data_IF_014496131569
#
_entry.id   IF_014496131569
#
_cell.length_a   1.000
_cell.length_b   1.000
_cell.length_c   1.000
_cell.angle_alpha   90.00
_cell.angle_beta   90.00
_cell.angle_gamma   90.00
#
_symmetry.space_group_name_H-M   'P 1'
#
loop_
_entity.id
_entity.type
_entity.pdbx_description
1 polymer ?
#
# COMPACT_ATOMS: atom_id res chain seq x y z
N UNK A 1 -3.25 -19.04 -8.05
CA UNK A 1 -4.72 -19.09 -8.37
C UNK A 1 -5.30 -18.88 -9.15
N UNK A 2 -4.83 -17.61 -9.95
CA UNK A 2 -5.44 -17.39 -11.24
C UNK A 2 -4.74 -17.33 -12.49
N UNK A 3 -3.46 -17.02 -12.29
CA UNK A 3 -2.49 -17.84 -13.22
C UNK A 3 -2.32 -19.18 -13.35
N UNK A 4 -2.84 -19.99 -14.17
CA UNK A 4 -2.47 -21.62 -14.61
C UNK A 4 -1.77 -21.61 -15.91
N UNK A 5 -1.17 -21.15 -15.86
CA UNK A 5 -0.38 -20.98 -17.40
C UNK A 5 0.67 -21.82 -17.25
N UNK A 6 1.20 -22.29 -18.30
CA UNK A 6 2.37 -23.31 -18.45
C UNK A 6 3.28 -22.83 -19.71
N UNK A 7 2.70 -21.93 -19.77
CA UNK A 7 4.38 -20.95 -20.99
C UNK A 7 4.84 -19.66 -20.13
N UNK A 8 6.09 -19.47 -20.79
CA UNK A 8 7.08 -18.57 -20.32
C UNK A 8 6.15 -16.99 -19.25
N UNK A 9 4.70 -17.11 -19.87
CA UNK A 9 3.84 -16.23 -18.50
C UNK A 9 3.57 -17.18 -17.20
N UNK A 10 3.60 -18.48 -17.00
CA UNK A 10 2.82 -18.74 -15.95
C UNK A 10 4.12 -19.05 -14.81
N UNK A 11 3.79 -20.45 -14.42
CA UNK A 11 5.07 -20.57 -13.32
C UNK A 11 4.14 -21.34 -12.14
N UNK A 12 5.19 -22.02 -11.13
CA UNK A 12 5.18 -22.16 -9.83
C UNK A 12 5.51 -20.99 -9.15
N UNK A 13 6.39 -20.04 -8.88
CA UNK A 13 7.10 -18.83 -8.85
C UNK A 13 6.03 -17.76 -8.76
N UNK A 14 6.45 -16.79 -8.00
CA UNK A 14 5.75 -15.23 -8.05
C UNK A 14 7.14 -15.00 -9.14
N UNK A 15 8.17 -15.13 -9.14
CA UNK A 15 9.21 -14.40 -10.23
C UNK A 15 8.90 -15.06 -11.31
N UNK A 16 8.67 -16.02 -11.80
CA UNK A 16 8.13 -16.79 -13.08
C UNK A 16 6.67 -15.81 -13.62
N UNK A 17 5.97 -16.05 -12.71
CA UNK A 17 4.67 -14.73 -12.94
C UNK A 17 4.77 -13.50 -12.84
N UNK A 18 5.83 -12.71 -12.76
CA UNK A 18 5.72 -11.40 -12.72
C UNK A 18 7.06 -11.21 -13.94
N UNK A 19 7.01 -11.66 -14.76
CA UNK A 19 7.36 -11.25 -16.55
C UNK A 19 6.59 -10.93 -17.47
N UNK A 20 5.17 -10.75 -16.72
CA UNK A 20 4.34 -10.19 -17.30
C UNK A 20 4.37 -8.66 -17.15
N UNK A 21 4.69 -8.59 -15.74
CA UNK A 21 4.67 -7.17 -14.80
C UNK A 21 6.56 -6.67 -15.12
N UNK A 22 7.34 -7.11 -15.51
CA UNK A 22 8.62 -6.86 -16.19
C UNK A 22 8.44 -6.35 -17.53
N UNK A 23 8.09 -6.82 -18.47
CA UNK A 23 8.00 -6.28 -19.85
C UNK A 23 6.79 -5.11 -19.83
N UNK A 24 5.83 -5.30 -19.24
CA UNK A 24 4.76 -3.85 -18.70
C UNK A 24 5.98 -2.67 -18.41
N UNK A 25 6.92 -2.74 -17.62
CA UNK A 25 7.48 -1.50 -16.79
C UNK A 25 8.64 -1.27 -17.73
N UNK A 26 9.12 -2.41 -18.28
CA UNK A 26 10.30 -2.17 -19.23
C UNK A 26 9.55 -1.27 -20.97
N UNK A 27 8.91 -2.01 -21.34
CA UNK A 27 8.15 -0.74 -22.25
C UNK A 27 7.66 0.27 -21.84
N UNK A 28 7.19 0.86 -20.51
CA UNK A 28 6.28 2.26 -19.96
C UNK A 28 7.78 3.04 -20.20
N UNK A 29 8.93 2.42 -19.56
CA UNK A 29 10.59 3.10 -18.59
C UNK A 29 10.54 3.58 -20.71
N UNK A 30 10.78 1.99 -21.58
CA UNK A 30 11.32 2.87 -22.68
C UNK A 30 10.37 3.92 -23.17
N UNK A 31 9.20 4.11 -23.19
CA UNK A 31 8.63 5.33 -23.69
C UNK A 31 8.26 6.44 -22.81
N UNK A 32 8.66 6.76 -21.63
CA UNK A 32 8.88 7.56 -21.17
C UNK A 32 9.92 8.01 -20.85
N UNK A 33 10.76 7.41 -20.72
CA UNK A 33 12.23 8.32 -20.82
C UNK A 33 12.56 7.85 -18.90
N UNK A 34 13.95 8.40 -18.69
CA UNK A 34 14.28 8.05 -17.51
C UNK A 34 14.01 8.81 -16.47
N UNK A 35 13.72 10.15 -16.54
CA UNK A 35 13.53 11.08 -15.63
C UNK A 35 12.09 11.12 -15.21
N UNK A 36 10.99 10.25 -16.03
CA UNK A 36 9.64 10.37 -15.51
C UNK A 36 9.31 8.78 -14.57
N UNK A 37 8.93 9.31 -13.21
CA UNK A 37 8.76 8.60 -12.26
C UNK A 37 7.76 7.49 -12.49
N UNK A 38 7.88 5.90 -12.29
CA UNK A 38 7.18 5.13 -12.61
C UNK A 38 6.75 4.10 -11.42
N UNK A 39 5.45 4.75 -11.01
CA UNK A 39 5.05 4.35 -9.21
C UNK A 39 4.33 2.76 -9.90
N UNK A 40 4.80 1.44 -9.14
CA UNK A 40 3.88 0.44 -8.94
C UNK A 40 2.92 0.01 -7.66
N UNK A 41 1.83 -0.55 -7.59
CA UNK A 41 1.32 -0.82 -6.73
C UNK A 41 1.18 -1.88 -6.44
N UNK A 42 1.29 -2.68 -5.40
CA UNK A 42 1.36 -4.08 -4.89
C UNK A 42 0.83 -4.36 -3.82
N UNK A 43 0.15 -5.76 -4.08
CA UNK A 43 -0.66 -6.39 -3.07
C UNK A 43 -0.25 -7.48 -2.50
N UNK A 44 -0.03 -7.74 -0.90
CA UNK A 44 -0.13 -8.93 -0.11
C UNK A 44 -1.49 -9.41 0.14
N UNK A 45 -2.24 -9.34 0.35
CA UNK A 45 -3.46 -9.46 0.47
C UNK A 45 -4.64 -9.21 -0.66
N UNK A 46 -5.88 -9.91 0.00
CA UNK A 46 -6.81 -9.73 -1.29
C UNK A 46 -8.28 -9.26 -0.56
N UNK A 47 -9.64 -8.44 -1.01
CA UNK A 47 -10.57 -7.82 -0.35
C UNK A 47 -11.26 -9.61 0.21
N UNK A 48 -11.69 -10.80 -0.61
CA UNK A 48 -11.72 -11.63 -0.39
C UNK A 48 -11.05 -12.94 0.41
N UNK A 49 -9.76 -12.57 0.68
CA UNK A 49 -8.96 -13.58 1.22
C UNK A 49 -7.83 -12.70 1.73
N UNK A 50 -8.14 -12.71 3.26
CA UNK A 50 -7.11 -12.09 3.96
C UNK A 50 -5.85 -12.61 4.13
N UNK A 51 -5.89 -13.63 4.25
CA UNK A 51 -4.80 -14.76 4.20
C UNK A 51 -4.13 -15.27 3.10
N UNK A 52 -4.66 -13.96 1.99
CA UNK A 52 -3.71 -14.33 0.79
C UNK A 52 -2.67 -13.70 0.87
N UNK A 53 -1.40 -14.33 0.83
CA UNK A 53 0.06 -13.80 0.69
C UNK A 53 0.54 -14.24 -0.26
N UNK A 54 1.50 -13.29 -1.59
CA UNK A 54 2.00 -13.44 -2.17
C UNK A 54 3.40 -13.78 -1.96
N UNK A 55 4.08 -13.34 -1.50
CA UNK A 55 5.18 -13.60 -0.75
C UNK A 55 5.25 -13.78 0.74
N UNK A 56 5.55 -15.34 0.83
CA UNK A 56 4.92 -15.17 2.64
C UNK A 56 6.26 -14.87 3.59
N UNK A 57 7.54 -14.52 3.07
CA UNK A 57 8.78 -14.03 3.91
C UNK A 57 9.85 -12.86 3.51
N UNK A 58 10.20 -11.93 3.83
CA UNK A 58 11.18 -11.35 3.57
C UNK A 58 11.80 -11.50 2.16
N UNK A 59 12.74 -12.88 1.88
CA UNK A 59 13.62 -13.04 0.86
C UNK A 59 12.83 -13.28 -0.22
N UNK A 60 11.39 -13.68 -0.24
CA UNK A 60 10.24 -13.80 -1.43
C UNK A 60 9.70 -12.16 -2.01
N UNK A 61 9.44 -11.28 -0.62
CA UNK A 61 9.29 -10.54 -0.37
C UNK A 61 10.55 -9.53 -2.03
N UNK A 62 11.97 -9.86 -1.62
CA UNK A 62 13.21 -9.19 -1.96
C UNK A 62 12.97 -9.69 -3.84
N UNK A 63 12.76 -11.20 -3.97
CA UNK A 63 12.96 -12.08 -5.11
C UNK A 63 11.93 -11.86 -6.09
N UNK A 64 10.76 -11.12 -5.32
CA UNK A 64 9.75 -10.45 -6.07
C UNK A 64 9.91 -8.99 -6.43
N UNK A 65 10.50 -8.00 -5.57
CA UNK A 65 10.40 -6.55 -5.65
C UNK A 65 11.69 -6.05 -6.67
N UNK A 66 12.86 -6.97 -6.07
CA UNK A 66 14.32 -6.43 -6.50
C UNK A 66 13.94 -6.25 -8.34
N UNK A 67 13.68 -7.47 -8.99
CA UNK A 67 13.44 -7.45 -10.62
C UNK A 67 12.76 -6.46 -11.21
N UNK A 68 11.78 -6.17 -10.04
CA UNK A 68 10.66 -4.69 -10.77
C UNK A 68 11.44 -3.72 -10.61
N UNK A 69 12.22 -3.46 -9.73
CA UNK A 69 12.92 -2.15 -9.14
C UNK A 69 14.46 -1.98 -10.42
N UNK A 70 14.51 -3.10 -10.75
CA UNK A 70 15.39 -3.03 -11.61
C UNK A 70 15.33 -3.00 -13.34
N UNK A 71 14.01 -3.10 -13.25
CA UNK A 71 13.28 -2.77 -14.54
C UNK A 71 13.11 -1.82 -14.63
N UNK A 72 12.80 -0.65 -13.84
CA UNK A 72 12.62 0.76 -13.87
C UNK A 72 11.30 1.11 -12.81
N UNK A 73 10.99 0.26 -11.99
CA UNK A 73 9.85 0.76 -10.89
C UNK A 73 11.11 1.95 -9.96
N UNK A 74 10.00 2.85 -10.00
CA UNK A 74 10.72 4.26 -8.95
C UNK A 74 10.50 4.39 -7.54
N UNK A 75 8.67 3.88 -7.22
CA UNK A 75 7.96 3.75 -5.80
C UNK A 75 6.79 2.86 -5.92
N UNK A 76 6.87 1.95 -4.74
CA UNK A 76 6.41 0.62 -4.44
C UNK A 76 5.50 1.52 -3.49
N UNK A 77 4.18 1.69 -3.91
CA UNK A 77 3.01 1.06 -3.26
C UNK A 77 2.37 0.12 -2.61
N UNK A 78 2.56 -0.01 -1.53
CA UNK A 78 2.15 -1.29 -0.86
C UNK A 78 0.81 -1.23 -0.26
N UNK A 79 -0.31 -1.95 -0.88
CA UNK A 79 -1.50 -1.78 -0.52
C UNK A 79 -1.71 -2.60 0.73
N UNK A 80 -2.20 -1.80 1.83
CA UNK A 80 -2.80 -2.56 3.13
C UNK A 80 -3.72 -2.43 3.75
N UNK A 81 -4.24 -3.39 4.78
CA UNK A 81 -5.72 -2.89 5.28
C UNK A 81 -5.60 -2.15 6.48
N UNK A 82 -4.65 -2.01 7.17
CA UNK A 82 -3.94 -0.85 8.12
C UNK A 82 -2.77 -1.00 7.78
N UNK A 83 -2.22 0.61 7.91
CA UNK A 83 -0.84 0.95 7.92
C UNK A 83 0.17 0.47 8.99
N UNK A 84 -0.70 0.69 10.42
CA UNK A 84 0.03 -0.42 11.10
C UNK A 84 0.26 -1.80 12.14
N UNK A 85 -0.18 -2.45 10.81
CA UNK A 85 0.00 -3.67 11.11
C UNK A 85 1.48 -4.65 10.41
N UNK A 86 2.11 -4.81 11.13
CA UNK A 86 3.62 -5.69 10.30
C UNK A 86 2.64 -6.98 9.41
N UNK A 87 4.10 -6.75 9.05
CA UNK A 87 3.94 -7.58 7.63
C UNK A 87 4.31 -9.09 7.86
N UNK A 88 5.16 -9.44 8.90
CA UNK A 88 5.88 -10.74 9.36
C UNK A 88 6.46 -10.53 10.85
N UNK A 89 4.93 -10.50 11.94
CA UNK A 89 5.04 -10.24 12.98
C UNK A 89 5.88 -11.22 14.07
N UNK A 90 5.95 -12.58 12.59
CA UNK A 90 7.00 -13.71 13.69
C UNK A 90 8.54 -13.39 13.34
N UNK A 91 8.89 -12.01 13.07
CA UNK A 91 10.40 -11.95 12.36
C UNK A 91 10.83 -10.62 13.44
N UNK A 92 9.43 -9.49 13.25
CA UNK A 92 10.28 -8.24 13.63
C UNK A 92 8.97 -7.55 14.78
N UNK A 93 8.00 -8.46 15.21
CA UNK A 93 6.85 -8.70 16.09
C UNK A 93 6.03 -7.39 15.49
N UNK A 94 4.70 -7.34 16.48
CA UNK A 94 3.16 -7.21 16.12
C UNK A 94 3.41 -5.20 15.74
N UNK A 95 4.82 -5.14 15.87
CA UNK A 95 5.07 -3.25 15.77
C UNK A 95 5.86 -3.38 14.84
N UNK A 96 6.76 -4.23 14.40
CA UNK A 96 7.54 -4.70 13.40
C UNK A 96 6.78 -3.96 11.68
N UNK A 97 7.93 -3.25 10.81
CA UNK A 97 7.61 -2.97 8.99
C UNK A 97 6.46 -3.69 8.58
N UNK A 98 5.42 -2.36 8.31
CA UNK A 98 4.59 -3.26 7.12
C UNK A 98 5.32 -3.65 5.93
N UNK A 99 4.39 -3.96 5.28
CA UNK A 99 4.81 -4.18 3.61
C UNK A 99 5.99 -3.01 2.73
N UNK A 100 5.30 -1.44 3.19
CA UNK A 100 5.92 -0.76 2.25
C UNK A 100 7.45 -0.61 3.44
N UNK A 101 7.70 -0.41 4.63
CA UNK A 101 8.50 -0.98 5.50
C UNK A 101 9.84 -1.75 4.89
N UNK A 102 9.27 -3.11 4.62
CA UNK A 102 9.82 -3.96 3.86
C UNK A 102 10.13 -3.93 2.62
N UNK A 103 9.29 -3.45 1.63
CA UNK A 103 9.98 -2.98 0.33
C UNK A 103 11.17 -1.96 0.25
N UNK A 104 10.86 -0.86 1.05
CA UNK A 104 12.01 0.20 1.12
C UNK A 104 12.94 -0.83 1.70
N UNK A 105 13.42 -1.42 3.05
CA UNK A 105 14.11 -1.92 3.55
C UNK A 105 15.26 -2.81 2.71
N UNK A 106 14.27 -3.63 1.78
CA UNK A 106 14.72 -4.61 0.98
C UNK A 106 15.78 -4.23 -0.41
N UNK A 107 14.43 -3.05 -1.13
CA UNK A 107 15.13 -2.70 -2.75
C UNK A 107 15.47 -1.07 -2.74
N UNK A 108 15.57 -0.30 -1.29
CA UNK A 108 16.33 0.93 -1.39
C UNK A 108 15.39 2.20 -2.18
N UNK A 109 14.17 1.41 -2.64
CA UNK A 109 13.12 2.34 -3.67
C UNK A 109 12.21 3.00 -2.43
N UNK A 110 11.90 4.44 -2.93
CA UNK A 110 10.73 5.08 -2.17
C UNK A 110 9.27 4.09 -1.94
N UNK A 111 8.38 3.73 -0.95
CA UNK A 111 7.65 3.54 -0.55
C UNK A 111 6.64 4.49 -0.35
N UNK A 112 5.00 3.99 -0.39
CA UNK A 112 4.06 4.55 -0.18
C UNK A 112 2.71 3.28 0.63
N UNK A 113 2.80 3.53 1.99
CA UNK A 113 2.36 2.77 2.87
C UNK A 113 0.82 3.17 2.60
N UNK A 114 -0.57 2.64 3.48
CA UNK A 114 -2.09 2.59 2.98
C UNK A 114 -2.60 1.82 4.01
N UNK A 115 -3.98 2.88 4.59
CA UNK A 115 -4.82 1.86 5.10
C UNK A 115 -5.17 2.66 6.51
N UNK A 116 -6.38 2.81 6.42
CA UNK A 116 -7.17 3.31 7.44
C UNK A 116 -6.70 4.37 8.41
N UNK A 117 -5.67 5.22 7.42
CA UNK A 117 -5.45 6.73 7.61
C UNK A 117 -6.53 7.46 7.90
N UNK A 118 -6.42 8.37 9.62
CA UNK A 118 -7.69 8.90 10.02
C UNK A 118 -8.37 8.70 10.37
N UNK A 119 -8.21 6.91 10.60
CA UNK A 119 -10.07 6.74 10.91
C UNK A 119 -9.82 5.55 11.92
N UNK A 120 -10.82 5.01 12.29
CA UNK A 120 -10.72 4.25 13.53
C UNK A 120 -10.79 2.77 12.99
N UNK A 121 -11.89 2.70 11.97
CA UNK A 121 -11.81 1.35 11.31
C UNK A 121 -11.59 1.29 9.91
N UNK A 122 -11.48 -0.08 9.87
CA UNK A 122 -10.75 -0.18 8.33
C UNK A 122 -11.94 -0.57 7.29
N UNK A 123 -11.46 -0.54 6.16
CA UNK A 123 -12.61 0.35 4.82
C UNK A 123 -13.19 -1.27 4.62
N UNK A 124 -13.22 -2.57 5.17
CA UNK A 124 -14.35 -3.48 4.61
C UNK A 124 -15.27 -3.28 6.17
N UNK A 125 -15.01 -2.96 7.50
CA UNK A 125 -16.60 -2.45 8.32
C UNK A 125 -17.01 -1.24 7.85
N UNK A 126 -16.48 -0.10 7.13
CA UNK A 126 -17.22 0.86 6.43
C UNK A 126 -18.29 0.43 5.65
N UNK A 127 -17.63 -0.35 4.78
CA UNK A 127 -18.82 -0.88 3.64
C UNK A 127 -19.99 -2.02 4.32
N UNK A 128 -19.80 -2.37 5.32
CA UNK A 128 -20.84 -3.34 6.34
C UNK A 128 -21.71 -1.88 6.46
N UNK A 129 -21.99 -0.96 6.61
CA UNK A 129 -22.65 0.09 6.97
C UNK A 129 -22.02 0.82 8.23
N UNK A 130 -20.63 0.80 9.05
CA UNK A 130 -20.22 1.77 9.67
C UNK A 130 -19.95 2.95 9.76
N UNK A 131 -20.25 3.70 10.62
CA UNK A 131 -19.19 4.98 10.69
C UNK A 131 -18.38 5.21 10.94
N UNK A 132 -17.26 5.33 10.21
CA UNK A 132 -15.72 5.53 11.21
C UNK A 132 -15.48 6.66 11.50
N UNK A 133 -15.24 6.97 12.56
CA UNK A 133 -14.78 8.19 13.08
C UNK A 133 -13.69 8.91 13.30
N UNK A 134 -12.82 10.06 13.12
CA UNK A 134 -11.55 10.53 12.98
C UNK A 134 -10.68 9.56 13.95
N UNK A 135 -9.78 9.10 13.77
CA UNK A 135 -8.30 8.35 14.39
C UNK A 135 -6.98 9.58 14.81
N UNK A 136 -6.40 9.43 15.86
CA UNK A 136 -5.18 10.37 15.79
C UNK A 136 -4.38 9.80 14.99
N UNK A 137 -2.85 10.58 14.11
CA UNK A 137 -2.18 10.56 13.65
C UNK A 137 -1.01 10.48 14.16
N UNK A 138 -0.69 10.23 15.34
CA UNK A 138 0.19 10.03 16.20
C UNK A 138 1.24 8.87 15.58
N UNK A 139 0.66 7.71 15.31
CA UNK A 139 0.98 6.30 15.50
C UNK A 139 1.63 6.20 14.13
N UNK A 140 0.58 6.76 13.09
CA UNK A 140 1.25 7.03 11.67
C UNK A 140 2.58 8.10 11.61
N UNK A 141 2.59 8.99 11.89
CA UNK A 141 3.67 10.35 12.42
C UNK A 141 4.94 9.02 12.80
N UNK A 142 4.53 9.02 14.13
CA UNK A 142 6.10 8.35 14.58
C UNK A 142 6.96 7.31 13.52
N UNK A 143 6.30 5.96 12.78
CA UNK A 143 5.98 5.59 12.26
C UNK A 143 7.22 6.02 10.95
N UNK A 144 6.52 7.46 10.31
CA UNK A 144 7.12 7.90 9.27
C UNK A 144 8.77 9.01 9.92
N UNK A 145 8.94 9.14 11.05
CA UNK A 145 9.89 9.83 11.52
C UNK A 145 10.94 8.39 11.96
N UNK A 146 10.34 7.61 12.06
CA UNK A 146 11.33 6.47 11.91
C UNK A 146 12.12 6.03 10.63
N UNK A 147 11.22 6.43 9.49
CA UNK A 147 11.75 6.50 7.68
C UNK A 147 11.16 5.13 7.60
N UNK A 148 10.03 4.54 7.76
CA UNK A 148 9.76 3.09 7.77
C UNK A 148 8.69 2.79 6.34
N UNK A 149 8.56 4.10 5.96
CA UNK A 149 8.09 4.43 4.59
C UNK A 149 7.65 6.00 4.33
N UNK A 150 8.30 6.62 2.81
CA UNK A 150 8.38 7.80 2.12
C UNK A 150 6.98 8.78 2.40
N UNK A 151 6.24 7.89 1.96
CA UNK A 151 4.44 8.53 1.49
C UNK A 151 3.52 7.96 2.23
N UNK A 152 2.51 8.12 2.70
CA UNK A 152 1.05 8.01 2.95
C UNK A 152 -0.56 8.28 2.20
N UNK A 153 -0.71 7.02 1.64
CA UNK A 153 -1.68 7.59 0.66
C UNK A 153 -3.37 7.68 1.72
N UNK A 154 -3.71 8.60 1.35
CA UNK A 154 -5.28 8.99 1.80
C UNK A 154 -6.40 8.98 0.89
N UNK A 155 -7.42 8.44 1.39
CA UNK A 155 -8.69 8.09 0.24
C UNK A 155 -9.80 8.11 1.47
N UNK A 156 -10.66 7.49 1.97
CA UNK A 156 -11.50 7.57 2.26
C UNK A 156 -12.13 8.81 3.34
N UNK A 157 -11.12 9.46 3.93
CA UNK A 157 -11.32 10.58 4.32
C UNK A 157 -11.59 11.48 3.66
N UNK A 158 -10.61 12.32 2.25
CA UNK A 158 -10.72 12.91 1.37
C UNK A 158 -12.24 12.81 0.77
N UNK A 159 -13.09 12.03 0.55
CA UNK A 159 -13.89 11.72 0.04
C UNK A 159 -15.45 12.34 1.38
N UNK A 160 -14.84 12.39 2.23
CA UNK A 160 -15.73 12.94 3.43
C UNK A 160 -15.64 14.24 3.87
N UNK A 161 -14.42 14.22 3.59
CA UNK A 161 -13.57 16.15 3.93
C UNK A 161 -12.06 16.20 2.74
N UNK A 162 -12.85 17.17 2.08
CA UNK A 162 -11.99 17.41 1.20
C UNK A 162 -10.60 18.86 1.73
N UNK A 163 -10.83 19.21 2.90
CA UNK A 163 -10.05 20.15 3.30
C UNK A 163 -9.50 19.14 4.23
N UNK A 164 -9.34 17.68 4.60
CA UNK A 164 -8.64 16.82 5.49
C UNK A 164 -7.05 17.47 5.39
N UNK A 165 -6.37 17.75 4.75
CA UNK A 165 -5.06 18.39 4.48
C UNK A 165 -4.88 19.51 4.96
N UNK A 166 -5.69 20.66 5.02
CA UNK A 166 -5.32 22.12 5.50
C UNK A 166 -5.83 22.02 6.70
N UNK A 167 -6.76 21.09 7.77
CA UNK A 167 -6.83 20.93 8.47
C UNK A 167 -5.93 20.38 9.63
N UNK A 168 -5.19 19.68 9.07
CA UNK A 168 -3.87 18.96 9.79
C UNK A 168 -2.83 19.61 9.68
N UNK A 169 -2.65 20.18 8.55
CA UNK A 169 -1.30 21.43 8.49
C UNK A 169 -1.52 22.75 9.42
N UNK A 170 -2.80 23.28 9.58
CA UNK A 170 -3.43 24.23 10.76
C UNK A 170 -3.03 23.67 12.28
N UNK A 171 -3.01 22.22 12.81
CA UNK A 171 -3.48 21.64 13.18
C UNK A 171 -4.66 21.57 14.25
N UNK A 172 -5.53 21.75 13.39
CA UNK A 172 -7.39 21.95 13.63
C UNK A 172 -7.74 20.40 13.27
N UNK A 173 -6.94 19.23 14.19
CA UNK A 173 -7.37 17.75 14.26
C UNK A 173 -8.74 17.47 14.82
N UNK A 174 -9.62 18.21 16.00
CA UNK A 174 -10.62 18.56 16.42
C UNK A 174 -11.82 18.75 14.98
N UNK A 175 -11.64 19.14 14.37
CA UNK A 175 -12.65 19.67 13.12
C UNK A 175 -12.39 18.53 11.78
N UNK A 176 -11.57 17.00 11.84
CA UNK A 176 -11.97 16.29 11.03
C UNK A 176 -12.97 15.79 11.19
N UNK A 177 -13.77 15.30 9.82
CA UNK A 177 -14.86 14.57 9.42
C UNK A 177 -14.91 13.15 9.61
N UNK A 178 -15.53 12.25 10.34
CA UNK A 178 -15.16 10.83 10.01
C UNK A 178 -16.01 10.05 8.33
N UNK A 179 -15.64 9.17 8.29
CA UNK A 179 -15.70 8.36 6.76
C UNK A 179 -17.49 7.76 7.05
N UNK A 180 -18.31 8.10 6.40
CA UNK A 180 -19.73 7.58 6.23
C UNK A 180 -19.87 6.91 5.02
N UNK A 181 -20.48 5.71 4.68
CA UNK A 181 -21.04 5.19 3.13
C UNK A 181 -22.06 6.10 2.44
N UNK A 182 -22.48 7.20 3.08
CA UNK A 182 -23.68 7.88 2.84
C UNK A 182 -22.86 8.88 1.60
N UNK A 183 -21.65 9.04 2.26
CA UNK A 183 -20.57 10.18 1.14
C UNK A 183 -20.26 9.41 0.14
N UNK A 184 -20.61 8.37 -0.52
CA UNK A 184 -20.44 7.39 -1.73
C UNK A 184 -21.19 8.02 -2.65
N UNK A 185 -22.65 8.07 -2.01
CA UNK A 185 -23.39 7.98 -2.63
C UNK A 185 -24.07 10.03 -3.23
N UNK A 186 -22.73 10.74 -2.74
CA UNK A 186 -22.91 12.06 -3.17
C UNK A 186 -22.03 12.38 -4.29
N UNK A 187 -20.87 11.25 -4.41
CA UNK A 187 -20.25 11.13 -5.30
C UNK A 187 -20.69 11.15 -7.58
N UNK A 188 -20.65 12.35 -7.69
CA UNK A 188 -21.77 12.51 -8.81
C UNK A 188 -20.40 11.68 -9.72
#
# INVERSE_FOLDING_TARGET
KTNLRDDSWGGKTLVQRSRFALEVIKAVRAAVGPDFPILMRVSQWKQQEFDAKLAPSPAEIEAWLAPLADAGVDVFHCSQRRFWEAEFPEIDGKDGLNCAGWAKKLTGKATISVGSVGLNNDFITSFGGENSGPSSLDKLLQRMQKDEFDLIAVGRVLLADPQWLNKIERGASDELTGFSPAALSTLN
#
